data_IF_987238049803
#
_entry.id   IF_987238049803
#
_cell.length_a   1.000
_cell.length_b   1.000
_cell.length_c   1.000
_cell.angle_alpha   90.00
_cell.angle_beta   90.00
_cell.angle_gamma   90.00
#
_symmetry.space_group_name_H-M   'P 1'
#
loop_
_entity.id
_entity.type
_entity.pdbx_description
1 polymer ?
#
# COMPACT_ATOMS: atom_id res chain seq x y z
N UNK A 1 9.88 -8.16 -4.90
CA UNK A 1 8.61 -7.63 -3.95
C UNK A 1 7.20 -8.08 -4.45
N UNK A 2 7.33 -9.11 -5.66
CA UNK A 2 5.88 -9.67 -5.80
C UNK A 2 6.14 -11.51 -5.33
N UNK A 3 6.84 -12.01 -4.74
CA UNK A 3 7.02 -13.02 -3.94
C UNK A 3 5.53 -13.44 -3.06
N UNK A 4 5.15 -12.58 -2.58
CA UNK A 4 3.84 -12.61 -1.69
C UNK A 4 2.80 -13.07 -2.31
N UNK A 5 2.67 -12.84 -3.82
CA UNK A 5 1.43 -12.93 -4.48
C UNK A 5 1.28 -14.47 -5.01
N UNK A 6 0.57 -15.43 -5.40
CA UNK A 6 0.31 -16.76 -6.27
C UNK A 6 0.52 -15.95 -7.45
N UNK A 7 1.27 -16.80 -8.65
CA UNK A 7 1.78 -16.85 -9.79
C UNK A 7 0.47 -16.34 -10.62
N UNK A 8 -1.17 -16.60 -10.42
CA UNK A 8 -2.12 -16.04 -11.00
C UNK A 8 -2.72 -15.54 -10.25
N UNK A 9 -1.96 -14.89 -9.12
CA UNK A 9 -2.90 -13.51 -8.13
C UNK A 9 -3.64 -12.30 -8.83
N UNK A 10 -4.98 -12.11 -8.43
CA UNK A 10 -6.21 -11.06 -9.18
C UNK A 10 -5.71 -10.19 -8.35
N UNK A 11 -5.74 -8.77 -8.84
CA UNK A 11 -5.75 -7.85 -8.38
C UNK A 11 -6.84 -6.49 -9.06
N UNK A 12 -7.12 -5.24 -8.05
CA UNK A 12 -7.83 -4.25 -8.58
C UNK A 12 -7.00 -3.50 -7.80
N UNK A 13 -6.07 -2.87 -8.37
CA UNK A 13 -5.90 -1.15 -7.65
C UNK A 13 -6.73 -0.39 -8.18
N UNK A 14 -7.24 0.31 -7.63
CA UNK A 14 -7.92 1.69 -7.83
C UNK A 14 -9.39 0.93 -8.93
N UNK A 15 -8.49 1.58 -10.60
CA UNK A 15 -8.96 0.98 -11.83
C UNK A 15 -8.05 0.52 -12.40
N UNK A 16 -7.25 -0.13 -11.62
CA UNK A 16 -6.11 -1.04 -13.15
C UNK A 16 -6.40 -2.83 -12.40
N UNK A 17 -6.45 -3.61 -12.73
CA UNK A 17 -6.42 -5.04 -12.93
C UNK A 17 -5.78 -5.85 -12.89
N UNK A 18 -4.07 -5.58 -12.38
CA UNK A 18 -3.16 -6.52 -13.23
C UNK A 18 -3.50 -8.00 -12.71
N UNK A 19 -3.06 -8.91 -13.59
CA UNK A 19 -3.26 -10.76 -13.34
C UNK A 19 -1.52 -11.01 -13.36
N UNK A 20 -1.52 -12.27 -12.05
CA UNK A 20 -0.56 -12.88 -11.88
C UNK A 20 0.84 -11.53 -11.77
N UNK A 21 1.87 -12.54 -12.03
CA UNK A 21 2.84 -12.23 -10.68
C UNK A 21 3.65 -11.13 -11.79
N UNK A 22 3.36 -11.64 -13.13
CA UNK A 22 4.46 -10.39 -14.37
C UNK A 22 3.67 -9.39 -13.84
N UNK A 23 2.27 -9.30 -14.31
CA UNK A 23 1.71 -8.02 -14.52
C UNK A 23 1.66 -6.81 -13.27
N UNK A 24 1.90 -7.86 -11.80
CA UNK A 24 1.88 -6.91 -10.95
C UNK A 24 3.40 -6.14 -10.54
N UNK A 25 4.61 -7.04 -11.22
CA UNK A 25 5.78 -6.10 -10.90
C UNK A 25 5.56 -5.29 -12.08
N UNK A 26 5.17 -5.15 -13.04
CA UNK A 26 4.97 -3.90 -14.06
C UNK A 26 4.24 -2.64 -13.57
N UNK A 27 3.27 -3.22 -12.66
CA UNK A 27 2.25 -2.00 -12.18
C UNK A 27 3.24 -1.29 -11.11
N UNK A 28 3.75 -2.31 -9.72
CA UNK A 28 4.77 -2.04 -9.18
C UNK A 28 5.77 -1.27 -9.51
N UNK A 29 6.13 -1.33 -10.70
CA UNK A 29 7.76 -0.71 -11.44
C UNK A 29 6.97 0.55 -11.11
N UNK A 30 5.50 0.99 -12.03
CA UNK A 30 5.27 2.00 -12.47
C UNK A 30 4.63 3.03 -11.40
N UNK A 31 4.12 2.61 -10.06
CA UNK A 31 3.73 3.02 -8.69
C UNK A 31 4.77 3.69 -8.38
N UNK A 32 6.17 2.75 -8.24
CA UNK A 32 7.41 3.72 -7.26
C UNK A 32 8.13 4.49 -8.48
N UNK A 33 7.92 4.32 -9.81
CA UNK A 33 8.87 5.66 -10.74
C UNK A 33 7.55 6.60 -10.64
N UNK A 34 6.40 6.52 -9.78
CA UNK A 34 5.53 7.86 -9.78
C UNK A 34 5.76 8.62 -8.60
N UNK A 35 5.20 7.54 -7.59
CA UNK A 35 5.10 7.61 -6.33
C UNK A 35 7.05 7.98 -5.40
N UNK A 36 7.63 9.05 -5.35
CA UNK A 36 9.04 9.31 -5.25
C UNK A 36 8.63 9.53 -3.10
N UNK A 37 9.94 9.11 -2.61
CA UNK A 37 10.23 9.35 -1.03
C UNK A 37 8.59 8.14 -0.50
N UNK A 38 8.49 7.49 -1.06
CA UNK A 38 7.31 6.61 -0.68
C UNK A 38 7.48 5.63 0.76
N UNK A 39 6.52 6.09 1.66
CA UNK A 39 6.52 6.01 3.15
C UNK A 39 5.10 5.55 3.46
N UNK A 40 4.81 3.92 4.08
CA UNK A 40 3.46 3.03 4.37
C UNK A 40 3.55 2.67 5.46
N UNK A 41 2.09 3.46 6.35
CA UNK A 41 1.94 2.58 7.41
C UNK A 41 0.33 1.14 6.79
N UNK A 42 0.86 0.72 7.60
CA UNK A 42 -0.72 -0.56 7.55
C UNK A 42 -0.74 -0.59 8.84
N UNK A 43 -2.37 -1.24 9.04
CA UNK A 43 -2.93 -2.01 9.99
C UNK A 43 -4.57 -2.50 9.96
N UNK A 44 -4.37 -3.72 10.45
CA UNK A 44 -5.25 -3.97 10.20
C UNK A 44 -7.23 -3.82 10.97
N UNK A 45 -7.79 -4.16 9.73
CA UNK A 45 -9.41 -3.19 10.64
C UNK A 45 -9.98 -4.82 10.93
N UNK A 46 -10.03 -5.59 10.15
CA UNK A 46 -10.46 -7.13 10.52
C UNK A 46 -10.42 -8.00 9.69
N UNK A 47 -10.42 -9.55 10.09
CA UNK A 47 -10.14 -10.60 9.34
C UNK A 47 -11.21 -12.06 9.97
N UNK A 48 -11.21 -12.73 8.81
CA UNK A 48 -12.39 -13.98 8.85
C UNK A 48 -11.26 -14.70 8.17
N UNK A 49 -11.50 -16.48 8.15
CA UNK A 49 -10.84 -17.31 7.76
C UNK A 49 -9.20 -17.06 6.98
N UNK A 50 -9.36 -17.39 5.75
CA UNK A 50 -7.91 -16.81 4.89
C UNK A 50 -8.00 -15.20 4.72
N UNK A 51 -9.06 -14.10 5.02
CA UNK A 51 -9.10 -13.03 4.43
C UNK A 51 -8.90 -12.05 5.51
N UNK A 52 -7.93 -10.75 5.60
CA UNK A 52 -7.57 -9.86 6.26
C UNK A 52 -8.22 -8.76 5.63
N UNK A 53 -8.75 -7.74 6.02
CA UNK A 53 -8.87 -6.61 5.84
C UNK A 53 -8.40 -5.22 6.50
N UNK A 54 -7.72 -4.03 5.14
CA UNK A 54 -6.32 -3.86 6.12
C UNK A 54 -7.02 -1.86 6.22
N UNK A 55 -6.77 -0.88 6.89
CA UNK A 55 -6.35 0.16 6.24
C UNK A 55 -5.37 0.40 6.22
N UNK A 56 -4.95 1.45 6.04
CA UNK A 56 -3.42 1.87 5.64
C UNK A 56 -3.29 3.63 4.31
N UNK A 57 -2.27 4.16 5.19
CA UNK A 57 -1.79 4.97 4.73
C UNK A 57 -0.04 5.22 3.91
N UNK A 58 -0.20 6.28 2.70
CA UNK A 58 1.35 6.66 2.42
C UNK A 58 1.30 8.17 2.18
N UNK A 59 2.63 8.34 2.36
CA UNK A 59 3.26 9.57 2.00
C UNK A 59 3.96 9.38 0.97
N UNK A 60 3.78 10.69 -0.39
CA UNK A 60 4.94 10.12 -1.32
C UNK A 60 4.78 11.58 -1.78
N UNK A 61 5.80 12.18 -2.64
CA UNK A 61 5.63 12.93 -3.47
C UNK A 61 5.80 12.72 -5.25
N UNK A 62 5.33 13.51 -6.12
CA UNK A 62 5.70 13.29 -7.67
C UNK A 62 6.62 13.65 -8.04
N UNK A 63 7.17 13.96 -9.37
CA UNK A 63 8.68 14.75 -10.09
C UNK A 63 7.90 16.21 -9.72
N UNK A 64 7.43 17.16 -9.69
CA UNK A 64 7.00 18.22 -9.39
C UNK A 64 7.37 18.56 -7.95
N UNK A 65 7.73 18.06 -7.11
CA UNK A 65 7.77 18.01 -5.58
C UNK A 65 6.39 18.04 -4.56
N UNK A 66 5.36 18.02 -5.53
CA UNK A 66 3.86 18.07 -4.75
C UNK A 66 4.02 16.56 -3.99
N UNK A 67 3.52 16.69 -2.74
CA UNK A 67 3.09 15.60 -1.59
C UNK A 67 2.07 15.28 -1.62
N UNK A 68 1.48 13.94 -1.54
CA UNK A 68 0.26 13.78 -1.38
C UNK A 68 0.29 12.59 0.04
N UNK A 69 -0.67 13.00 0.56
CA UNK A 69 -1.20 11.72 1.49
C UNK A 69 -2.28 10.87 0.77
N UNK A 70 -1.91 9.64 0.48
CA UNK A 70 -2.88 8.24 0.36
C UNK A 70 -3.47 7.81 1.01
N UNK A 71 -4.72 7.67 1.32
CA UNK A 71 -5.54 6.88 2.02
C UNK A 71 -6.05 5.60 1.59
N UNK A 72 -6.36 4.55 1.78
CA UNK A 72 -6.31 3.17 1.60
C UNK A 72 -7.36 2.35 2.21
N UNK A 73 -8.10 1.49 1.50
CA UNK A 73 -8.67 0.52 2.11
C UNK A 73 -8.06 -1.02 1.19
N UNK A 74 -7.84 -2.25 1.41
CA UNK A 74 -7.69 -3.26 0.95
C UNK A 74 -8.02 -4.62 1.57
N UNK A 75 -8.70 -5.52 0.82
CA UNK A 75 -8.78 -6.51 1.13
C UNK A 75 -8.09 -7.71 0.27
N UNK A 76 -7.77 -8.65 1.39
CA UNK A 76 -6.64 -9.91 1.23
C UNK A 76 -7.26 -11.01 1.25
N UNK A 77 -7.28 -11.83 0.27
CA UNK A 77 -7.26 -13.78 0.21
C UNK A 77 -5.88 -13.99 0.31
N UNK A 78 -6.02 -14.95 1.39
CA UNK A 78 -4.83 -16.00 0.87
C UNK A 78 -4.90 -17.43 0.62
N UNK A 79 -4.01 -17.72 0.00
CA UNK A 79 -4.06 -19.24 -0.44
C UNK A 79 -3.62 -20.25 0.81
N UNK A 80 -3.92 -21.73 0.50
CA UNK A 80 -3.63 -22.68 1.68
C UNK A 80 -1.59 -22.67 2.05
N UNK A 81 -1.16 -22.21 1.11
CA UNK A 81 0.50 -21.95 0.94
C UNK A 81 0.88 -20.23 1.83
N UNK A 82 -0.19 -19.58 1.90
CA UNK A 82 -0.36 -18.45 2.46
C UNK A 82 0.58 -17.13 1.44
N UNK A 83 0.34 -17.74 0.38
CA UNK A 83 0.64 -16.27 0.05
C UNK A 83 -0.86 -15.75 -1.00
N UNK A 84 -0.81 -14.69 -1.44
CA UNK A 84 -2.19 -14.04 -1.48
C UNK A 84 -2.85 -13.96 -3.07
N UNK A 85 -3.34 -14.27 -3.24
CA UNK A 85 -4.61 -15.03 -4.36
C UNK A 85 -5.50 -13.76 -5.09
N UNK A 86 -6.04 -12.64 -4.12
CA UNK A 86 -6.61 -12.34 -4.19
C UNK A 86 -6.33 -10.68 -3.47
N UNK A 87 -6.16 -9.56 -4.94
CA UNK A 87 -6.23 -8.19 -3.56
C UNK A 87 -7.12 -7.27 -4.47
N UNK A 88 -7.89 -6.61 -3.29
CA UNK A 88 -8.61 -5.50 -3.78
C UNK A 88 -8.15 -4.53 -3.24
N UNK A 89 -7.84 -3.28 -3.45
CA UNK A 89 -7.43 -2.24 -3.03
C UNK A 89 -7.91 -0.87 -3.50
N UNK A 90 -8.54 -0.21 -2.54
CA UNK A 90 -9.47 1.06 -2.93
C UNK A 90 -8.53 2.53 -1.89
N UNK A 91 -7.57 3.46 -3.04
CA UNK A 91 -7.02 4.52 -2.56
C UNK A 91 -7.39 5.93 -3.04
N UNK A 92 -7.46 6.73 -2.17
CA UNK A 92 -7.43 7.93 -2.58
C UNK A 92 -6.72 9.28 -2.06
N UNK A 93 -6.46 9.80 -3.33
CA UNK A 93 -5.31 11.13 -2.94
C UNK A 93 -5.78 12.42 -2.30
N UNK A 94 -4.60 12.90 -1.59
CA UNK A 94 -4.70 14.22 -0.73
C UNK A 94 -3.82 14.95 -0.83
N UNK A 95 -4.05 16.12 -1.68
CA UNK A 95 -2.43 16.78 -2.04
C UNK A 95 -2.30 17.24 -0.52
N UNK A 96 -1.07 17.44 0.01
CA UNK A 96 -0.33 17.73 1.32
C UNK A 96 0.77 18.43 1.01
N UNK A 97 0.64 20.16 1.91
CA UNK A 97 2.08 20.65 2.28
C UNK A 97 3.45 19.51 2.70
N UNK A 98 4.55 19.76 2.56
CA UNK A 98 5.56 19.12 2.90
C UNK A 98 5.68 18.96 4.66
N UNK A 99 4.96 20.28 5.25
CA UNK A 99 5.14 20.45 6.65
C UNK A 99 3.83 19.72 7.06
N UNK A 100 2.79 18.93 6.44
CA UNK A 100 1.92 18.37 7.00
C UNK A 100 2.11 16.58 6.97
N UNK A 101 3.37 16.60 6.77
CA UNK A 101 3.57 14.94 6.58
C UNK A 101 3.87 14.42 7.79
N UNK A 102 3.73 13.24 7.95
CA UNK A 102 3.52 12.48 9.71
C UNK A 102 4.43 11.02 9.41
N UNK A 103 4.99 10.69 8.34
CA UNK A 103 6.10 9.90 8.04
C UNK A 103 7.65 9.93 8.21
N UNK A 104 8.15 9.95 9.06
CA UNK A 104 9.57 10.51 9.38
C UNK A 104 10.58 9.35 9.74
N UNK A 105 10.84 8.78 8.93
CA UNK A 105 12.08 7.71 9.12
C UNK A 105 13.00 7.62 7.84
N UNK A 106 14.11 6.63 7.62
CA UNK A 106 14.77 6.51 6.69
C UNK A 106 14.01 5.74 5.83
N UNK A 107 14.35 5.93 4.17
CA UNK A 107 13.35 4.81 3.32
C UNK A 107 14.00 3.44 3.49
N UNK A 108 12.28 2.63 3.47
CA UNK A 108 12.73 1.07 4.31
C UNK A 108 11.72 0.97 5.52
N UNK A 109 12.08 -0.11 6.11
CA UNK A 109 11.18 -0.33 7.29
C UNK A 109 10.78 0.56 8.13
N UNK A 110 9.31 1.20 8.56
CA UNK A 110 9.12 1.63 9.50
C UNK A 110 9.65 1.17 10.84
N UNK A 111 10.01 2.12 11.63
CA UNK A 111 10.39 1.53 12.84
C UNK A 111 9.32 0.86 14.10
N UNK A 112 10.31 0.29 14.73
CA UNK A 112 8.96 -0.45 15.89
C UNK A 112 8.46 0.63 16.33
N UNK A 113 9.46 1.60 17.33
CA UNK A 113 8.25 2.77 17.56
C UNK A 113 7.69 3.81 17.00
N UNK A 114 7.97 3.74 15.61
CA UNK A 114 7.07 5.16 14.89
C UNK A 114 5.43 4.47 15.40
N UNK A 115 4.77 5.82 16.04
CA UNK A 115 3.41 5.71 15.91
C UNK A 115 2.80 4.88 14.79
N UNK A 116 1.73 4.06 14.88
CA UNK A 116 0.67 3.83 14.36
C UNK A 116 -0.58 4.75 13.37
N UNK A 117 -1.30 3.86 12.51
CA UNK A 117 -2.60 5.06 11.83
C UNK A 117 -2.84 5.47 12.41
N UNK A 118 -3.92 4.64 13.80
CA UNK A 118 -4.60 5.27 14.87
C UNK A 118 -3.72 6.40 15.73
N UNK A 119 -2.54 5.93 16.20
CA UNK A 119 -2.08 7.07 16.90
C UNK A 119 -1.72 8.05 16.16
N UNK A 120 -1.75 7.95 14.86
CA UNK A 120 -1.14 9.09 14.61
C UNK A 120 -2.89 9.96 13.87
N UNK A 121 -4.07 9.71 14.69
CA UNK A 121 -5.20 10.44 14.22
C UNK A 121 -5.24 10.15 12.94
N UNK A 122 -5.05 9.22 11.61
CA UNK A 122 -5.27 8.77 10.41
C UNK A 122 -6.38 8.04 10.03
#
# INVERSE_FOLDING_TARGET
VSLVYTPDSQWRNRAEFPCGRAEIVEFLTQKWAKELEYRLIKELWAFDGNRIAVRFAYEWNDATGQWYRSYGNENWQFDANGLMEFRYASINDLPINETERKFHWPLGRRPDGHPSLNELGL
#
